data_IF_645608680603
#
_entry.id   IF_645608680603
#
_cell.length_a   1.000
_cell.length_b   1.000
_cell.length_c   1.000
_cell.angle_alpha   90.00
_cell.angle_beta   90.00
_cell.angle_gamma   90.00
#
_symmetry.space_group_name_H-M   'P 1'
#
loop_
_entity.id
_entity.type
_entity.pdbx_description
1 polymer ?
#
# COMPACT_ATOMS: atom_id res chain seq x y z
N UNK A 1 6.48 3.60 22.95
CA UNK A 1 7.32 2.93 22.07
C UNK A 1 6.64 2.30 20.85
N UNK A 2 6.42 2.59 19.93
CA UNK A 2 5.59 1.44 19.00
C UNK A 2 6.72 0.94 18.13
N UNK A 3 6.12 -0.16 17.14
CA UNK A 3 6.89 -0.83 16.32
C UNK A 3 6.71 -0.08 14.85
N UNK A 4 7.94 0.19 14.48
CA UNK A 4 8.46 1.05 13.59
C UNK A 4 8.47 0.02 12.23
N UNK A 5 8.21 0.85 11.21
CA UNK A 5 7.58 0.13 9.95
C UNK A 5 8.16 1.20 8.64
N UNK A 6 8.59 0.99 7.71
CA UNK A 6 8.89 1.28 6.14
C UNK A 6 8.48 0.46 5.13
N UNK A 7 8.55 1.91 4.01
CA UNK A 7 7.86 0.97 3.32
C UNK A 7 9.01 0.79 2.13
N UNK A 8 9.38 -0.72 1.63
CA UNK A 8 10.29 -0.71 0.89
C UNK A 8 10.55 -0.84 -0.77
N UNK A 9 9.35 -0.69 -1.35
CA UNK A 9 8.87 -0.25 -2.22
C UNK A 9 7.22 -0.50 -2.79
N UNK A 10 6.76 0.23 -3.69
CA UNK A 10 5.29 -0.19 -4.23
C UNK A 10 5.42 0.09 -5.99
N UNK A 11 4.52 -0.55 -6.39
CA UNK A 11 4.14 -0.42 -7.53
C UNK A 11 1.92 -0.02 -7.42
N UNK A 12 2.09 1.30 -7.30
CA UNK A 12 0.31 1.53 -7.44
C UNK A 12 0.18 2.36 -8.24
N UNK A 13 -1.50 2.35 -8.95
CA UNK A 13 -1.45 2.85 -9.96
C UNK A 13 -3.45 3.27 -9.52
N UNK A 14 -4.14 3.86 -9.99
CA UNK A 14 -5.51 4.44 -9.45
C UNK A 14 -5.50 5.48 -10.99
N UNK A 15 -6.50 5.03 -11.51
CA UNK A 15 -7.03 5.45 -12.79
C UNK A 15 -7.31 7.41 -12.67
N UNK A 16 -7.39 8.41 -12.83
CA UNK A 16 -8.05 9.18 -12.85
C UNK A 16 -9.52 9.50 -12.43
N UNK A 17 -10.38 9.08 -13.07
CA UNK A 17 -11.59 8.92 -12.68
C UNK A 17 -12.18 8.33 -10.96
N UNK A 18 -10.77 8.10 -10.72
CA UNK A 18 -11.05 7.44 -9.12
C UNK A 18 -10.01 8.44 -7.85
N UNK A 19 -9.12 8.91 -8.88
CA UNK A 19 -8.26 9.49 -7.70
C UNK A 19 -9.27 10.35 -6.50
N UNK A 20 -10.07 11.17 -7.09
CA UNK A 20 -10.69 11.67 -6.05
C UNK A 20 -11.24 10.98 -5.13
N UNK A 21 -11.71 9.80 -5.09
CA UNK A 21 -12.00 8.87 -4.62
C UNK A 21 -11.65 8.37 -3.51
N UNK A 22 -10.22 8.11 -3.84
CA UNK A 22 -9.22 7.27 -2.99
C UNK A 22 -8.41 8.52 -2.20
N UNK A 23 -8.33 9.81 -2.49
CA UNK A 23 -8.21 10.46 -1.43
C UNK A 23 -8.92 10.86 -0.29
N UNK A 24 -10.20 10.68 -0.44
CA UNK A 24 -11.29 11.34 0.42
C UNK A 24 -11.32 10.03 1.37
N UNK A 25 -11.00 8.69 0.75
CA UNK A 25 -10.83 7.77 1.37
C UNK A 25 -9.91 7.54 2.51
N UNK A 26 -8.52 8.11 2.17
CA UNK A 26 -7.38 8.09 2.91
C UNK A 26 -6.81 9.35 3.55
N UNK A 27 -7.85 10.12 3.86
CA UNK A 27 -7.08 11.24 4.36
C UNK A 27 -7.13 10.69 5.89
N UNK A 28 -6.10 11.72 6.53
CA UNK A 28 -5.13 11.55 7.55
C UNK A 28 -4.81 10.26 7.74
N UNK A 29 -4.85 9.52 6.59
CA UNK A 29 -3.84 8.44 6.70
C UNK A 29 -2.18 8.72 6.66
N UNK A 30 -1.54 7.91 6.69
CA UNK A 30 0.40 8.03 6.81
C UNK A 30 0.24 8.41 5.19
N UNK A 31 0.20 8.34 4.24
CA UNK A 31 0.16 8.07 3.32
C UNK A 31 0.03 9.55 2.10
N UNK A 32 1.24 9.42 0.93
CA UNK A 32 1.23 10.25 -0.25
C UNK A 32 1.25 9.95 -1.01
N UNK A 33 0.37 10.67 -2.42
CA UNK A 33 0.04 9.85 -3.40
C UNK A 33 1.24 10.98 -4.24
N UNK A 34 1.64 10.51 -5.25
CA UNK A 34 1.83 11.26 -6.34
C UNK A 34 1.07 11.07 -7.78
N UNK A 35 0.63 12.12 -8.32
CA UNK A 35 -0.01 12.32 -9.25
C UNK A 35 0.05 12.21 -11.32
N UNK A 36 0.45 12.03 -12.24
CA UNK A 36 0.48 12.10 -12.89
C UNK A 36 -0.11 13.30 -13.87
N UNK A 37 0.27 13.82 -15.30
CA UNK A 37 -0.12 15.10 -15.58
C UNK A 37 -1.47 14.66 -16.09
N UNK A 38 -2.39 13.69 -16.29
CA UNK A 38 -3.63 13.40 -16.64
C UNK A 38 -4.48 12.89 -15.18
N UNK A 39 -3.80 13.47 -13.83
CA UNK A 39 -4.18 13.37 -12.64
C UNK A 39 -4.60 11.75 -12.30
N UNK A 40 -3.99 10.49 -12.71
CA UNK A 40 -3.69 8.99 -12.17
C UNK A 40 -2.86 9.22 -10.89
N UNK A 41 -3.02 8.63 -10.16
CA UNK A 41 -2.13 8.35 -8.98
C UNK A 41 -1.35 7.12 -9.23
N UNK A 42 -0.33 7.86 -9.24
CA UNK A 42 0.98 7.09 -10.31
C UNK A 42 2.02 5.94 -8.60
N UNK A 43 1.77 6.76 -8.03
CA UNK A 43 3.38 6.01 -6.43
C UNK A 43 2.20 6.54 -5.53
N UNK A 44 2.24 5.55 -4.25
CA UNK A 44 2.41 6.04 -3.37
C UNK A 44 3.93 5.84 -2.16
N UNK A 45 3.47 6.73 -1.51
CA UNK A 45 4.35 6.68 -0.23
C UNK A 45 4.26 6.81 1.10
N UNK A 46 4.60 5.85 1.92
CA UNK A 46 4.02 5.76 3.27
C UNK A 46 5.07 6.74 4.01
N UNK A 47 4.28 7.70 4.87
CA UNK A 47 5.05 8.55 5.21
C UNK A 47 4.84 8.63 7.13
N UNK A 48 4.71 7.81 7.33
CA UNK A 48 4.43 7.31 8.94
C UNK A 48 5.44 6.44 9.01
N UNK A 49 5.67 6.00 10.35
CA UNK A 49 6.66 5.15 11.32
C UNK A 49 5.96 3.74 12.11
N UNK A 50 4.41 3.99 11.75
CA UNK A 50 3.50 2.73 13.01
C UNK A 50 2.72 2.59 12.03
N UNK A 51 1.98 1.60 12.33
CA UNK A 51 0.72 0.86 11.36
C UNK A 51 -0.33 1.49 11.79
N UNK A 52 -1.39 1.90 10.90
CA UNK A 52 -2.95 2.70 11.74
C UNK A 52 -3.83 1.32 11.12
N UNK A 53 -4.89 2.07 10.77
CA UNK A 53 -5.93 1.00 9.97
C UNK A 53 -5.68 0.94 8.79
N UNK A 54 -4.77 0.59 8.35
CA UNK A 54 -4.31 0.54 6.80
C UNK A 54 -4.70 -0.70 6.48
N UNK A 55 -4.91 -1.68 6.52
CA UNK A 55 -5.88 -2.81 6.04
C UNK A 55 -7.32 -2.41 5.66
N UNK A 56 -7.56 -2.15 6.67
CA UNK A 56 -9.27 -1.31 6.45
C UNK A 56 -9.32 -0.65 5.45
N UNK A 57 -8.39 0.75 5.30
CA UNK A 57 -8.24 1.86 4.18
C UNK A 57 -8.31 0.97 2.80
N UNK A 58 -7.29 0.18 3.23
CA UNK A 58 -6.77 -0.62 1.78
C UNK A 58 -7.76 -1.52 1.25
N UNK A 59 -9.00 -1.78 1.94
CA UNK A 59 -9.58 -2.43 1.24
C UNK A 59 -10.99 -1.49 0.97
N UNK A 60 -11.40 -0.54 1.29
CA UNK A 60 -11.97 0.76 0.96
C UNK A 60 -11.70 1.19 -0.70
N UNK A 61 -10.04 1.25 -0.55
CA UNK A 61 -9.98 2.11 -1.85
C UNK A 61 -9.74 0.80 -3.12
N UNK A 62 -9.61 -1.15 -2.47
CA UNK A 62 -9.28 -1.68 -3.97
C UNK A 62 -9.78 -1.90 -4.85
N UNK A 63 -11.10 -1.73 -4.61
CA UNK A 63 -12.20 -1.12 -6.09
C UNK A 63 -12.03 -0.47 -6.96
N UNK A 64 -10.47 0.43 -6.40
CA UNK A 64 -10.28 1.23 -7.63
C UNK A 64 -8.93 1.90 -8.33
N UNK A 65 -7.86 0.41 -7.49
CA UNK A 65 -7.01 0.08 -7.34
C UNK A 65 -6.94 -0.78 -8.66
N UNK A 66 -6.07 -0.32 -9.77
CA UNK A 66 -5.68 -1.24 -10.60
C UNK A 66 -4.79 -2.44 -10.05
N UNK A 67 -5.39 -3.87 -10.85
CA UNK A 67 -5.05 -5.12 -10.24
C UNK A 67 -3.62 -5.21 -10.67
N UNK A 68 -2.68 -5.76 -9.61
CA UNK A 68 -1.21 -5.79 -9.97
C UNK A 68 -0.54 -4.80 -9.31
N UNK A 69 -1.40 -3.68 -8.51
CA UNK A 69 -0.73 -2.92 -7.52
C UNK A 69 0.04 -3.47 -6.34
N UNK A 70 0.76 -3.26 -5.55
CA UNK A 70 1.07 -3.37 -4.32
C UNK A 70 2.07 -2.70 -3.44
N UNK A 71 2.19 -3.02 -2.35
CA UNK A 71 2.80 -1.78 -1.64
C UNK A 71 3.63 -3.18 -0.49
N UNK A 72 5.12 -2.73 -0.95
CA UNK A 72 5.94 -3.69 0.51
C UNK A 72 6.57 -3.00 1.26
N UNK A 73 6.26 -3.26 2.26
CA UNK A 73 6.29 -2.90 3.81
C UNK A 73 7.16 -3.79 4.68
N UNK A 74 8.41 -3.48 5.40
CA UNK A 74 8.91 -4.07 6.62
C UNK A 74 9.48 -3.16 7.54
N UNK A 75 8.70 -4.39 8.47
CA UNK A 75 8.68 -3.78 10.14
C UNK A 75 9.91 -4.00 10.53
N UNK A 76 10.40 -3.26 12.19
CA UNK A 76 11.93 -3.44 12.29
C UNK A 76 12.51 -4.66 12.65
N UNK A 77 11.48 -5.46 12.84
CA UNK A 77 12.28 -6.72 13.36
C UNK A 77 13.10 -7.43 12.33
N UNK A 78 12.88 -6.88 10.69
CA UNK A 78 12.80 -7.34 9.64
C UNK A 78 11.83 -8.19 9.01
N UNK A 79 10.39 -8.04 9.56
CA UNK A 79 9.31 -9.03 8.93
C UNK A 79 8.94 -8.12 7.95
N UNK A 80 8.44 -8.82 6.47
CA UNK A 80 8.03 -7.91 5.57
C UNK A 80 6.69 -8.77 5.04
N UNK A 81 5.97 -8.16 4.08
CA UNK A 81 5.42 -8.20 4.12
C UNK A 81 4.34 -7.10 2.79
N UNK A 82 3.53 -7.63 2.32
CA UNK A 82 2.90 -7.10 0.64
C UNK A 82 1.31 -6.76 0.93
N UNK A 83 0.99 -5.33 0.63
CA UNK A 83 -0.36 -5.20 0.05
C UNK A 83 -0.68 -5.21 -0.99
N UNK A 84 -1.40 -6.72 -1.78
CA UNK A 84 -1.54 -6.91 -2.90
C UNK A 84 -2.94 -6.82 -3.36
N UNK A 85 -3.51 -5.63 -4.69
CA UNK A 85 -4.20 -5.81 -4.97
C UNK A 85 -4.68 -6.02 -6.36
N UNK A 86 -5.81 -6.53 -6.17
CA UNK A 86 -6.20 -7.71 -7.34
C UNK A 86 -7.44 -8.33 -7.02
N UNK A 87 -8.07 -8.29 -8.79
CA UNK A 87 -9.49 -8.12 -8.44
C UNK A 87 -11.01 -7.37 -7.49
N UNK A 88 -10.48 -6.16 -7.16
CA UNK A 88 -10.92 -5.02 -6.35
C UNK A 88 -11.37 -5.76 -5.08
N UNK A 89 -10.07 -6.11 -4.26
CA UNK A 89 -9.61 -6.45 -2.98
C UNK A 89 -8.34 -6.65 -3.16
N UNK A 90 -8.05 -6.10 -1.56
CA UNK A 90 -6.80 -5.94 -1.22
C UNK A 90 -6.49 -7.26 -0.24
N UNK A 91 -5.34 -7.72 -0.61
CA UNK A 91 -4.58 -8.81 0.16
C UNK A 91 -3.63 -8.80 1.37
N UNK A 92 -3.24 -9.26 2.20
CA UNK A 92 -1.99 -9.00 3.10
C UNK A 92 -1.25 -10.38 2.70
N UNK A 93 0.07 -10.24 2.13
CA UNK A 93 0.79 -11.85 1.90
C UNK A 93 2.25 -11.33 2.62
N UNK A 94 2.37 -12.12 3.63
CA UNK A 94 3.71 -12.67 4.23
C UNK A 94 4.68 -12.88 3.71
N UNK A 95 6.19 -12.05 3.51
CA UNK A 95 6.70 -12.97 3.17
C UNK A 95 7.59 -14.23 3.59
N UNK A 96 8.05 -15.39 3.48
CA UNK A 96 8.62 -16.44 3.98
C UNK A 96 9.86 -16.36 3.43
N UNK A 97 10.63 -16.27 4.74
CA UNK A 97 12.20 -16.96 4.54
C UNK A 97 12.78 -18.14 4.75
N UNK A 98 12.98 -18.34 3.54
CA UNK A 98 13.32 -19.92 3.34
C UNK A 98 14.58 -20.14 3.35
N UNK A 99 15.42 -20.74 3.52
CA UNK A 99 16.64 -21.01 3.54
C UNK A 99 16.93 -22.23 2.84
N UNK A 100 17.72 -21.98 1.24
CA UNK A 100 17.60 -22.90 0.55
C UNK A 100 18.78 -24.64 1.52
N UNK A 101 18.50 -25.04 1.34
CA UNK A 101 19.18 -26.52 2.05
C UNK A 101 19.30 -26.70 2.92
N UNK A 102 19.11 -26.33 3.24
CA UNK A 102 19.27 -26.66 4.44
C UNK A 102 19.23 -27.81 4.53
#
# INVERSE_FOLDING_TARGET
>A
MGYCIEMRGSKFFVPTQHTGRVFAMTQRQPYDFKLDTDGNITELTFIGDKLGNDFEMFQLIAPYVQDGSYIWMMGEDGSQWRWVFQSGVCKEITAKVEWPDE
#
